data_IF_597961829610
#
_entry.id   IF_597961829610
#
_cell.length_a   1.000
_cell.length_b   1.000
_cell.length_c   1.000
_cell.angle_alpha   90.00
_cell.angle_beta   90.00
_cell.angle_gamma   90.00
#
_symmetry.space_group_name_H-M   'P 1'
#
loop_
_entity.id
_entity.type
_entity.pdbx_description
1 polymer ?
#
# COMPACT_ATOMS: atom_id res chain seq x y z
N UNK A 1 22.36 21.46 -64.89
CA UNK A 1 22.21 20.37 -62.95
C UNK A 1 20.64 20.36 -63.38
N UNK A 2 20.15 19.99 -62.78
CA UNK A 2 19.03 19.11 -62.38
C UNK A 2 18.49 19.67 -60.44
N UNK A 3 17.55 20.39 -60.43
CA UNK A 3 17.08 20.34 -59.38
C UNK A 3 15.35 19.82 -58.86
N UNK A 4 15.39 19.18 -58.16
CA UNK A 4 14.30 18.29 -57.61
C UNK A 4 13.32 18.97 -56.78
N UNK A 5 12.37 18.41 -57.26
CA UNK A 5 10.84 19.37 -56.64
C UNK A 5 10.74 18.61 -55.57
N UNK A 6 10.48 18.72 -54.24
CA UNK A 6 10.16 18.38 -52.83
C UNK A 6 8.64 18.64 -52.79
N UNK A 7 7.71 17.40 -52.61
CA UNK A 7 6.11 17.92 -52.59
C UNK A 7 5.72 18.29 -51.49
N UNK A 8 5.28 19.35 -51.12
CA UNK A 8 4.31 19.73 -49.89
C UNK A 8 3.44 19.29 -49.50
N UNK A 9 4.09 18.79 -48.28
CA UNK A 9 3.20 18.35 -47.10
C UNK A 9 1.80 18.77 -46.85
N UNK A 10 0.49 18.05 -46.99
CA UNK A 10 -0.55 18.90 -47.25
C UNK A 10 -0.56 18.69 -45.40
N UNK A 11 -1.06 20.27 -44.70
CA UNK A 11 -1.85 19.60 -43.33
C UNK A 11 -3.08 19.01 -43.44
N UNK A 12 -3.30 18.28 -43.09
CA UNK A 12 -4.74 17.79 -42.18
C UNK A 12 -5.15 18.81 -41.43
N UNK A 13 -6.39 19.62 -41.36
CA UNK A 13 -7.22 19.63 -40.74
C UNK A 13 -7.33 18.84 -39.74
N UNK A 14 -7.18 18.84 -38.31
CA UNK A 14 -7.99 17.98 -37.90
C UNK A 14 -8.84 18.84 -36.80
N UNK A 15 -10.33 19.05 -36.99
CA UNK A 15 -11.35 19.73 -36.64
C UNK A 15 -11.70 19.72 -34.87
N UNK A 16 -11.10 20.69 -34.17
CA UNK A 16 -10.94 20.62 -32.69
C UNK A 16 -12.32 20.54 -31.60
N UNK A 17 -13.31 20.15 -32.15
CA UNK A 17 -15.12 20.31 -31.80
C UNK A 17 -15.76 18.84 -31.81
N UNK A 18 -15.11 17.80 -31.82
CA UNK A 18 -15.58 15.98 -31.26
C UNK A 18 -15.56 15.99 -30.28
N UNK A 19 -14.71 16.23 -29.30
CA UNK A 19 -14.31 15.64 -27.60
C UNK A 19 -14.93 16.42 -26.85
N UNK A 20 -16.16 16.81 -26.60
CA UNK A 20 -17.06 17.58 -25.71
C UNK A 20 -18.61 17.44 -25.42
N UNK A 21 -19.04 16.52 -24.98
CA UNK A 21 -19.83 16.41 -24.44
C UNK A 21 -20.15 14.84 -24.25
N UNK A 22 -19.20 14.23 -23.60
CA UNK A 22 -19.71 12.52 -22.55
C UNK A 22 -19.08 13.02 -21.29
N UNK A 23 -19.64 13.10 -20.79
CA UNK A 23 -19.23 12.78 -19.36
C UNK A 23 -18.83 11.84 -18.53
N UNK A 24 -17.94 10.61 -18.13
CA UNK A 24 -17.73 9.26 -18.55
C UNK A 24 -18.36 9.09 -17.30
N UNK A 25 -19.54 8.53 -16.93
CA UNK A 25 -20.46 8.24 -15.79
C UNK A 25 -19.81 7.25 -14.93
N UNK A 26 -19.94 7.12 -13.56
CA UNK A 26 -19.15 6.11 -12.49
C UNK A 26 -20.07 4.93 -13.21
N UNK A 27 -18.78 3.97 -13.45
CA UNK A 27 -19.49 2.39 -14.19
C UNK A 27 -20.41 1.73 -12.77
N UNK A 28 -21.76 1.21 -13.44
CA UNK A 28 -22.34 0.56 -12.60
C UNK A 28 -22.49 -0.92 -12.34
N UNK A 29 -22.44 -1.41 -11.37
CA UNK A 29 -22.60 -2.76 -10.59
C UNK A 29 -23.35 -3.29 -10.19
N UNK A 30 -24.09 -4.26 -10.31
CA UNK A 30 -25.44 -4.80 -10.24
C UNK A 30 -26.24 -3.66 -10.12
N UNK A 31 -26.61 -2.50 -10.83
CA UNK A 31 -27.55 -1.66 -10.42
C UNK A 31 -26.79 -0.32 -9.29
N UNK A 32 -25.77 -0.57 -8.56
CA UNK A 32 -25.78 0.53 -7.44
C UNK A 32 -24.59 1.14 -7.92
N UNK A 33 -24.12 2.89 -7.95
CA UNK A 33 -23.46 3.37 -8.21
C UNK A 33 -22.16 3.89 -6.85
N UNK A 34 -21.61 2.59 -6.92
CA UNK A 34 -20.05 3.04 -6.21
C UNK A 34 -18.92 3.93 -7.18
N UNK A 35 -18.30 4.56 -6.03
CA UNK A 35 -17.04 5.24 -6.12
C UNK A 35 -16.10 3.85 -6.52
N UNK A 36 -15.22 4.17 -7.93
CA UNK A 36 -14.31 3.14 -7.93
C UNK A 36 -12.83 3.61 -7.23
N UNK A 37 -12.53 2.29 -6.48
CA UNK A 37 -10.80 2.67 -6.15
C UNK A 37 -10.22 1.71 -7.23
N UNK A 38 -8.44 1.74 -7.26
CA UNK A 38 -7.78 1.04 -7.75
C UNK A 38 -6.69 1.12 -6.75
N UNK A 39 -6.55 -0.06 -6.57
CA UNK A 39 -5.41 -0.50 -5.50
C UNK A 39 -3.93 -1.87 -6.13
N UNK A 40 -3.01 -1.04 -6.52
CA UNK A 40 -1.90 -1.89 -6.38
C UNK A 40 -1.22 -2.78 -5.56
N UNK A 41 -0.50 -3.38 -5.25
CA UNK A 41 -0.17 -4.13 -4.30
C UNK A 41 -0.87 -4.94 -3.37
N UNK A 42 -2.76 -4.85 -3.42
CA UNK A 42 -3.25 -5.07 -3.10
C UNK A 42 -3.16 -6.73 -2.12
N UNK A 43 -2.63 -7.42 -2.27
CA UNK A 43 -1.96 -8.57 -1.55
C UNK A 43 -1.14 -8.37 -0.47
N UNK A 44 -0.49 -6.70 -0.54
CA UNK A 44 0.75 -6.68 0.75
C UNK A 44 -0.47 -5.99 2.22
N UNK A 45 0.11 -5.88 3.48
CA UNK A 45 -0.45 -4.91 4.32
C UNK A 45 -1.91 -4.42 4.50
N UNK A 46 -0.64 -3.16 4.13
CA UNK A 46 -1.81 -1.97 3.72
C UNK A 46 -3.08 -2.02 2.52
N UNK A 47 -2.48 -2.86 1.48
CA UNK A 47 -3.62 -3.21 0.24
C UNK A 47 -4.46 -3.98 0.87
N UNK A 48 -4.89 -5.02 1.73
CA UNK A 48 -5.96 -5.86 2.05
C UNK A 48 -6.85 -4.91 3.20
N UNK A 49 -5.96 -3.88 4.26
CA UNK A 49 -6.86 -3.12 4.95
C UNK A 49 -7.20 -2.04 4.52
N UNK A 50 -6.67 -1.34 3.17
CA UNK A 50 -7.16 -0.24 2.50
C UNK A 50 -8.69 -0.80 1.74
N UNK A 51 -8.26 -2.13 1.05
CA UNK A 51 -9.45 -2.96 0.78
C UNK A 51 -10.79 -3.34 1.41
N UNK A 52 -10.30 -4.24 2.43
CA UNK A 52 -11.73 -3.40 3.32
C UNK A 52 -12.33 -2.08 3.92
N UNK A 53 -11.75 -1.38 3.85
CA UNK A 53 -12.09 0.08 4.24
C UNK A 53 -13.02 0.68 3.27
N UNK A 54 -12.51 0.12 2.31
CA UNK A 54 -13.12 0.87 0.88
C UNK A 54 -14.73 -0.01 0.72
N UNK A 55 -14.63 -1.33 0.84
CA UNK A 55 -15.78 -1.97 0.52
C UNK A 55 -16.66 -1.85 1.06
N UNK A 56 -16.30 -1.70 2.71
CA UNK A 56 -16.69 -0.98 3.91
C UNK A 56 -17.99 0.36 3.61
N UNK A 57 -17.38 1.34 2.77
CA UNK A 57 -17.57 2.64 2.56
C UNK A 57 -18.42 2.41 0.51
N UNK A 58 -18.75 0.85 0.33
CA UNK A 58 -19.21 0.79 -0.53
C UNK A 58 -18.79 1.14 -2.19
N UNK A 59 -17.09 1.23 -1.86
CA UNK A 59 -16.80 1.38 -3.42
C UNK A 59 -16.87 0.05 -4.36
N UNK A 60 -16.61 0.25 -5.00
CA UNK A 60 -15.78 -0.84 -6.48
C UNK A 60 -13.95 -0.88 -6.08
N UNK A 61 -13.56 -1.81 -5.63
CA UNK A 61 -12.30 -2.40 -5.67
C UNK A 61 -11.30 -2.90 -6.64
N UNK A 62 -10.89 -2.10 -7.38
CA UNK A 62 -9.93 -2.86 -8.33
C UNK A 62 -8.67 -3.44 -7.61
N UNK A 63 -8.41 -4.37 -7.91
CA UNK A 63 -6.79 -4.76 -7.34
C UNK A 63 -5.69 -5.26 -8.43
N UNK A 64 -4.60 -5.23 -8.09
CA UNK A 64 -3.51 -5.85 -8.68
C UNK A 64 -3.07 -6.88 -8.20
N UNK A 65 -3.16 -7.98 -9.00
CA UNK A 65 -2.03 -9.31 -8.37
C UNK A 65 -1.41 -10.07 -9.71
N UNK A 66 -0.02 -10.39 -8.86
CA UNK A 66 1.25 -10.31 -9.84
C UNK A 66 0.42 -11.99 -9.90
N UNK A 67 1.09 -12.43 -11.10
CA UNK A 67 1.27 -13.72 -11.19
C UNK A 67 2.39 -14.33 -10.29
N UNK A 68 2.26 -15.20 -9.97
CA UNK A 68 3.42 -16.22 -9.12
C UNK A 68 3.10 -17.85 -9.08
N UNK A 69 3.76 -18.34 -8.96
CA UNK A 69 3.57 -19.95 -9.14
C UNK A 69 3.25 -20.55 -7.67
N UNK A 70 2.57 -19.90 -6.55
CA UNK A 70 2.30 -20.15 -5.35
C UNK A 70 1.38 -19.25 -5.29
N UNK A 71 0.23 -19.90 -4.32
CA UNK A 71 -0.54 -19.07 -3.45
C UNK A 71 -0.14 -17.68 -3.25
N UNK A 72 -0.59 -16.47 -3.31
CA UNK A 72 -0.37 -14.89 -3.19
C UNK A 72 -0.87 -14.31 -2.93
N UNK A 73 -2.50 -14.42 -2.66
CA UNK A 73 -3.63 -13.56 -2.21
C UNK A 73 -3.80 -13.63 -0.32
N UNK A 74 -3.59 -14.55 -0.29
CA UNK A 74 -4.02 -15.22 1.49
C UNK A 74 -4.34 -13.82 2.24
N UNK A 75 -3.37 -12.46 2.09
CA UNK A 75 -4.29 -11.83 3.23
C UNK A 75 -5.86 -10.98 2.71
N UNK A 76 -5.86 -11.26 1.38
CA UNK A 76 -7.34 -11.12 0.95
C UNK A 76 -8.35 -11.93 0.67
N UNK A 77 -8.11 -13.23 0.68
CA UNK A 77 -8.68 -14.49 0.57
C UNK A 77 -10.35 -14.65 1.37
N UNK A 78 -10.23 -14.14 2.73
CA UNK A 78 -11.95 -14.23 3.35
C UNK A 78 -12.04 -12.97 2.15
N UNK A 79 -11.67 -12.06 1.39
CA UNK A 79 -12.18 -10.79 0.72
C UNK A 79 -13.02 -11.80 -0.62
N UNK A 80 -13.03 -13.16 -0.56
CA UNK A 80 -13.36 -13.87 -1.49
C UNK A 80 -14.37 -14.80 -0.61
N UNK A 81 -14.26 -15.18 0.18
CA UNK A 81 -14.91 -16.49 0.44
C UNK A 81 -15.99 -15.54 1.80
N UNK A 82 -15.85 -14.60 2.53
CA UNK A 82 -17.28 -13.83 2.81
C UNK A 82 -18.42 -13.56 1.80
N UNK A 83 -19.75 -14.45 2.72
CA UNK A 83 -20.85 -14.21 1.90
C UNK A 83 -21.53 -12.81 2.24
N UNK A 84 -21.48 -12.13 2.98
CA UNK A 84 -21.73 -10.83 3.27
C UNK A 84 -21.12 -9.63 2.69
N UNK A 85 -19.49 -9.50 2.16
CA UNK A 85 -18.75 -8.74 1.73
C UNK A 85 -19.64 -9.47 0.06
N UNK A 86 -19.70 -10.49 -0.05
CA UNK A 86 -19.79 -10.74 -1.79
C UNK A 86 -20.85 -10.60 -2.68
N UNK A 87 -22.37 -10.30 -1.99
CA UNK A 87 -23.32 -9.82 -2.73
C UNK A 87 -23.31 -8.84 -3.89
N UNK A 88 -22.18 -7.83 -4.13
CA UNK A 88 -21.76 -6.71 -4.94
C UNK A 88 -21.02 -6.90 -6.08
N UNK A 89 -20.24 -8.05 -5.60
CA UNK A 89 -18.97 -8.26 -7.40
C UNK A 89 -18.14 -7.26 -6.51
N UNK A 90 -18.26 -6.57 -5.91
CA UNK A 90 -17.31 -5.34 -6.07
C UNK A 90 -15.45 -5.58 -5.59
N UNK A 91 -15.17 -6.61 -5.03
CA UNK A 91 -14.08 -6.60 -5.73
C UNK A 91 -13.31 -7.66 -6.85
N UNK A 92 -12.50 -6.66 -7.74
CA UNK A 92 -12.73 -7.31 -9.14
C UNK A 92 -10.65 -6.76 -9.02
N UNK A 93 -9.83 -8.34 -9.39
CA UNK A 93 -8.94 -8.50 -9.59
C UNK A 93 -8.05 -8.70 -10.95
N UNK A 94 -7.14 -7.78 -10.86
CA UNK A 94 -6.52 -7.96 -12.39
C UNK A 94 -5.37 -8.35 -12.64
N UNK A 95 -4.65 -9.62 -13.02
CA UNK A 95 -3.13 -9.55 -13.66
C UNK A 95 -2.77 -8.57 -14.24
N UNK A 96 -2.05 -7.53 -13.32
CA UNK A 96 -1.03 -6.50 -13.82
C UNK A 96 0.45 -6.74 -12.77
N UNK A 97 1.22 -5.78 -13.18
CA UNK A 97 2.37 -6.91 -12.43
C UNK A 97 3.25 -6.21 -11.62
N UNK A 98 4.50 -6.39 -11.49
CA UNK A 98 5.82 -6.00 -11.28
C UNK A 98 6.69 -6.49 -12.38
N UNK A 99 6.77 -5.88 -13.22
CA UNK A 99 7.98 -6.43 -14.82
C UNK A 99 8.16 -5.26 -15.41
N UNK A 100 7.45 -5.21 -16.79
CA UNK A 100 7.36 -4.44 -17.96
C UNK A 100 6.99 -2.76 -18.14
N UNK A 101 6.00 -2.16 -18.51
CA UNK A 101 5.42 -1.24 -18.94
C UNK A 101 3.78 -1.53 -19.85
N UNK A 102 3.63 -2.44 -20.30
CA UNK A 102 2.32 -2.68 -21.54
C UNK A 102 1.37 -3.15 -20.73
N UNK A 103 1.38 -3.68 -19.31
CA UNK A 103 0.32 -4.07 -18.64
C UNK A 103 0.29 -2.77 -18.17
N UNK A 104 0.64 -1.68 -17.66
CA UNK A 104 0.04 -0.52 -16.99
C UNK A 104 -0.45 0.23 -17.88
N UNK A 105 0.06 0.21 -19.15
CA UNK A 105 -1.37 1.27 -20.52
C UNK A 105 -2.16 0.70 -21.10
N UNK A 106 -2.19 -0.42 -20.87
CA UNK A 106 -3.53 -2.06 -21.71
C UNK A 106 -4.35 -1.90 -20.39
N UNK A 107 -3.61 -1.90 -18.80
CA UNK A 107 -4.14 -1.36 -17.89
C UNK A 107 -4.37 0.13 -17.80
N UNK A 108 -3.75 1.14 -17.33
CA UNK A 108 -4.40 2.50 -17.43
C UNK A 108 -5.80 3.18 -17.73
N UNK A 109 -5.99 2.59 -19.05
CA UNK A 109 -7.37 2.27 -19.19
C UNK A 109 -8.29 1.28 -18.48
N UNK A 110 -7.69 0.76 -17.56
CA UNK A 110 -7.56 -0.57 -16.81
C UNK A 110 -6.50 -0.56 -15.58
N UNK A 111 -5.76 0.37 -15.36
CA UNK A 111 -4.41 0.47 -14.10
C UNK A 111 -3.33 -0.79 -13.74
N UNK A 112 -2.72 0.37 -13.90
CA UNK A 112 -1.51 0.18 -12.97
C UNK A 112 -0.12 -0.64 -12.42
N UNK A 113 1.08 -0.83 -13.25
CA UNK A 113 2.16 -1.26 -12.17
C UNK A 113 3.60 -2.37 -13.15
N UNK A 114 4.36 -2.26 -12.81
CA UNK A 114 5.34 -3.49 -13.03
C UNK A 114 6.88 -2.79 -12.13
N UNK A 115 7.92 -4.22 -12.39
CA UNK A 115 9.24 -3.86 -11.33
C UNK A 115 9.58 -2.30 -11.70
N UNK A 116 11.08 -2.17 -12.28
CA UNK A 116 11.73 -3.21 -13.52
C UNK A 116 13.26 -4.08 -12.90
N UNK A 117 14.21 -2.97 -12.04
CA UNK A 117 14.66 -1.67 -11.87
C UNK A 117 14.05 -1.11 -10.24
N UNK A 118 13.02 -1.71 -10.42
CA UNK A 118 12.02 -1.97 -9.15
C UNK A 118 11.79 -1.22 -7.70
N UNK A 119 12.23 -1.04 -6.92
CA UNK A 119 11.70 0.20 -5.59
C UNK A 119 11.83 1.27 -6.19
N UNK A 120 12.76 1.98 -6.58
CA UNK A 120 13.07 3.24 -7.66
C UNK A 120 11.77 3.21 -8.92
N UNK A 121 11.03 2.15 -9.05
CA UNK A 121 10.86 2.06 -10.50
C UNK A 121 9.16 1.52 -10.12
N UNK A 122 8.86 1.35 -9.05
CA UNK A 122 7.19 0.80 -8.64
C UNK A 122 6.62 2.23 -7.34
N UNK A 123 7.76 2.24 -5.97
CA UNK A 123 7.79 3.59 -5.31
C UNK A 123 7.86 4.48 -6.14
N UNK A 124 9.02 4.99 -7.08
CA UNK A 124 9.42 6.13 -7.32
C UNK A 124 8.41 6.32 -8.95
N UNK A 125 9.39 5.73 -9.59
CA UNK A 125 8.79 6.02 -11.27
C UNK A 125 7.20 5.26 -11.66
N UNK A 126 6.87 4.10 -10.88
CA UNK A 126 5.74 3.48 -10.78
C UNK A 126 4.39 5.00 -10.30
N UNK A 127 4.91 5.54 -9.37
CA UNK A 127 4.12 6.93 -8.91
C UNK A 127 4.10 7.55 -9.98
N UNK A 128 5.14 7.97 -10.79
CA UNK A 128 5.30 8.88 -11.63
C UNK A 128 4.44 8.12 -12.76
N UNK A 129 4.67 6.87 -13.68
CA UNK A 129 3.92 6.82 -14.94
C UNK A 129 2.47 6.68 -14.13
N UNK A 130 2.09 6.31 -12.90
CA UNK A 130 0.79 6.54 -12.16
C UNK A 130 -0.19 8.62 -12.57
N UNK A 131 0.71 8.95 -12.11
CA UNK A 131 0.20 10.60 -12.24
C UNK A 131 0.62 11.03 -13.34
N UNK A 132 1.49 10.76 -14.25
CA UNK A 132 2.05 11.27 -16.16
C UNK A 132 0.95 10.51 -16.87
N UNK A 133 0.27 9.05 -16.44
CA UNK A 133 -1.17 8.48 -17.39
C UNK A 133 -2.55 9.39 -16.86
N UNK A 134 -2.63 9.50 -15.45
CA UNK A 134 -3.44 10.41 -15.00
C UNK A 134 -3.62 11.56 -16.03
N UNK A 135 -2.53 12.39 -16.70
CA UNK A 135 -2.28 13.43 -16.92
C UNK A 135 -2.53 13.13 -18.88
N UNK A 136 -1.79 11.96 -19.06
CA UNK A 136 -2.23 11.63 -20.84
C UNK A 136 -3.35 11.45 -20.79
N UNK A 137 -4.98 11.18 -19.90
CA UNK A 137 -5.96 10.82 -20.13
C UNK A 137 -6.78 11.87 -19.32
N UNK A 138 -6.13 13.34 -18.76
CA UNK A 138 -6.97 14.17 -18.97
C UNK A 138 -7.71 14.39 -17.73
N UNK A 139 -7.32 13.57 -16.86
CA UNK A 139 -7.84 13.23 -15.34
C UNK A 139 -7.40 13.95 -13.99
N UNK A 140 -6.63 15.06 -14.46
CA UNK A 140 -6.13 15.63 -13.20
C UNK A 140 -6.99 16.45 -12.38
N UNK A 141 -8.29 16.74 -12.95
CA UNK A 141 -9.15 17.21 -11.85
C UNK A 141 -10.00 16.21 -11.52
N UNK A 142 -10.27 14.86 -11.35
CA UNK A 142 -11.24 13.46 -11.24
C UNK A 142 -10.27 12.74 -10.04
N UNK A 143 -9.25 12.49 -10.67
CA UNK A 143 -8.61 11.00 -10.50
C UNK A 143 -8.06 11.69 -8.79
N UNK A 144 -7.84 10.83 -7.72
CA UNK A 144 -6.75 11.28 -6.31
C UNK A 144 -6.23 9.93 -6.15
N UNK A 145 -5.44 10.17 -5.79
CA UNK A 145 -4.35 8.84 -4.95
C UNK A 145 -3.83 8.67 -3.83
N UNK A 146 -3.56 7.63 -3.11
CA UNK A 146 -2.92 7.00 -1.84
C UNK A 146 -3.52 6.66 -1.17
N UNK A 147 -3.23 5.94 -0.05
CA UNK A 147 -3.54 4.64 0.81
C UNK A 147 -3.72 4.96 1.89
N UNK A 148 -4.59 3.60 2.85
CA UNK A 148 -5.44 3.09 4.17
C UNK A 148 -5.92 4.59 4.09
N UNK A 149 -6.36 4.81 6.04
CA UNK A 149 -7.31 5.74 6.61
C UNK A 149 -7.03 7.09 5.85
N UNK A 150 -5.47 7.33 6.57
CA UNK A 150 -5.33 9.06 6.88
C UNK A 150 -5.63 9.03 5.65
N UNK A 151 -5.23 8.76 4.54
CA UNK A 151 -4.88 9.12 2.84
C UNK A 151 -6.53 9.21 2.47
N UNK A 152 -6.92 8.60 2.70
CA UNK A 152 -8.58 8.84 2.27
C UNK A 152 -9.31 9.59 2.86
N UNK A 153 -8.93 10.29 4.03
CA UNK A 153 -9.59 11.63 4.50
C UNK A 153 -8.48 13.20 3.72
N UNK A 154 -7.12 12.81 3.11
CA UNK A 154 -6.54 13.59 2.51
C UNK A 154 -7.12 13.76 0.82
N UNK A 155 -7.84 12.90 0.06
CA UNK A 155 -8.92 12.57 -0.69
C UNK A 155 -9.48 13.52 -0.80
N UNK A 156 -10.42 13.46 0.02
CA UNK A 156 -11.50 14.31 0.69
C UNK A 156 -11.28 15.86 0.54
N UNK A 157 -10.21 16.43 0.59
CA UNK A 157 -9.72 18.17 1.08
C UNK A 157 -9.96 18.76 -0.90
N UNK A 158 -10.53 19.66 -0.87
CA UNK A 158 -10.46 20.30 -2.11
C UNK A 158 -9.11 20.95 -2.49
N UNK A 159 -7.98 21.33 -2.26
CA UNK A 159 -6.38 20.78 -2.74
C UNK A 159 -5.82 19.49 -2.46
N UNK A 160 -4.94 19.25 -3.21
CA UNK A 160 -3.73 18.12 -2.64
C UNK A 160 -2.37 19.03 -2.02
N UNK A 161 -2.65 18.15 -0.87
CA UNK A 161 -1.42 18.85 0.13
C UNK A 161 -0.62 17.48 0.68
N UNK A 162 0.43 17.83 0.96
CA UNK A 162 1.47 16.70 2.03
C UNK A 162 1.03 16.99 3.38
N UNK A 163 1.07 15.24 3.48
CA UNK A 163 1.17 15.20 5.44
C UNK A 163 1.67 14.25 6.09
N UNK A 164 2.18 14.02 7.06
CA UNK A 164 2.86 13.83 8.21
C UNK A 164 2.00 12.62 9.19
N UNK A 165 2.11 11.43 8.25
CA UNK A 165 1.24 10.29 9.28
C UNK A 165 1.95 9.77 10.33
N UNK A 166 1.90 9.90 11.46
CA UNK A 166 2.83 9.13 12.70
C UNK A 166 1.95 9.07 13.96
N UNK A 167 2.79 8.05 15.09
CA UNK A 167 2.04 8.39 16.36
C UNK A 167 2.31 9.62 17.50
N UNK A 168 2.98 10.20 16.80
CA UNK A 168 4.31 11.22 17.77
C UNK A 168 4.82 10.75 18.82
N UNK A 169 4.75 9.04 19.12
CA UNK A 169 5.92 8.48 19.57
C UNK A 169 6.76 7.75 18.87
N UNK A 170 7.87 7.65 20.41
CA UNK A 170 9.02 6.09 19.01
C UNK A 170 9.75 5.72 20.01
N UNK A 171 9.94 4.26 19.59
CA UNK A 171 10.27 3.48 20.81
C UNK A 171 11.67 2.81 19.82
N UNK A 172 12.31 1.88 21.08
CA UNK A 172 13.77 1.02 20.44
C UNK A 172 12.77 -0.50 19.69
N UNK A 173 13.85 -1.14 19.28
CA UNK A 173 13.66 -2.35 18.96
C UNK A 173 13.91 -3.43 20.34
N UNK A 174 14.40 -3.17 21.41
CA UNK A 174 14.68 -3.51 22.80
C UNK A 174 13.50 -3.46 23.29
N UNK A 175 12.41 -2.27 23.18
CA UNK A 175 11.40 -2.02 24.29
C UNK A 175 10.63 -3.26 23.42
N UNK A 176 10.49 -3.12 22.18
CA UNK A 176 9.64 -4.13 21.10
C UNK A 176 9.67 -5.31 21.51
N UNK A 177 10.75 -6.09 21.51
CA UNK A 177 11.54 -6.98 21.92
C UNK A 177 10.87 -7.69 23.47
N UNK A 178 11.42 -6.55 24.79
CA UNK A 178 10.44 -6.46 25.81
C UNK A 178 9.26 -6.87 26.10
N UNK A 179 8.47 -6.23 25.46
CA UNK A 179 6.82 -5.54 25.70
C UNK A 179 6.37 -7.40 24.87
N UNK A 180 7.03 -7.90 24.04
CA UNK A 180 6.40 -8.87 23.04
C UNK A 180 6.56 -10.41 23.93
N UNK A 181 7.78 -10.23 24.71
CA UNK A 181 8.14 -11.71 25.35
C UNK A 181 7.22 -11.61 27.20
N UNK A 182 6.87 -10.35 27.08
CA UNK A 182 6.26 -9.82 28.12
C UNK A 182 4.73 -10.42 28.43
N UNK A 183 4.09 -10.30 26.64
CA UNK A 183 2.80 -11.14 26.10
C UNK A 183 2.48 -12.66 27.01
N UNK A 184 3.73 -13.03 26.79
CA UNK A 184 3.45 -15.07 26.77
C UNK A 184 4.30 -14.44 28.76
N UNK A 185 4.19 -13.83 29.21
CA UNK A 185 5.12 -14.34 30.43
C UNK A 185 6.48 -14.62 30.63
N UNK A 186 6.97 -13.84 29.90
CA UNK A 186 8.95 -13.94 29.48
C UNK A 186 9.06 -12.53 30.35
N UNK A 187 10.47 -12.38 30.92
CA UNK A 187 11.36 -11.25 31.55
C UNK A 187 12.46 -11.64 30.62
N UNK A 188 12.35 -10.46 29.71
CA UNK A 188 13.94 -10.82 29.49
C UNK A 188 15.00 -9.37 30.58
N UNK A 189 16.36 -10.44 30.15
CA UNK A 189 17.43 -9.28 31.02
C UNK A 189 18.61 -9.49 29.89
N UNK A 190 19.29 -8.34 29.89
CA UNK A 190 20.29 -8.02 28.77
C UNK A 190 21.24 -8.32 29.34
N UNK A 191 22.63 -9.14 29.02
CA UNK A 191 24.14 -9.61 29.13
C UNK A 191 25.01 -9.08 27.92
N UNK A 192 25.85 -8.63 28.07
CA UNK A 192 26.98 -8.02 27.17
C UNK A 192 27.02 -6.96 26.40
N UNK A 193 27.08 -6.95 25.46
CA UNK A 193 27.65 -5.51 24.52
C UNK A 193 27.38 -5.39 23.03
N UNK A 194 26.76 -4.74 22.35
CA UNK A 194 26.99 -4.94 20.74
C UNK A 194 26.55 -6.35 19.98
N UNK A 195 27.52 -6.38 19.38
CA UNK A 195 27.63 -8.23 19.21
C UNK A 195 27.22 -9.52 19.54
N UNK A 196 28.14 -9.14 20.84
CA UNK A 196 28.22 -9.79 22.18
C UNK A 196 27.04 -9.80 22.91
N UNK A 197 26.01 -9.17 22.51
CA UNK A 197 24.79 -8.68 23.40
C UNK A 197 23.69 -9.89 23.18
N UNK A 198 23.21 -9.88 24.23
CA UNK A 198 22.21 -11.57 24.53
C UNK A 198 21.10 -11.18 25.50
N UNK A 199 19.88 -11.77 24.91
CA UNK A 199 18.22 -11.34 25.68
C UNK A 199 18.13 -12.96 26.70
N UNK A 200 18.20 -12.97 27.78
CA UNK A 200 18.41 -13.90 28.78
C UNK A 200 16.93 -13.99 29.10
N UNK A 201 16.07 -15.18 28.91
CA UNK A 201 14.62 -15.29 29.67
C UNK A 201 15.15 -15.70 31.34
N UNK A 202 15.12 -14.68 32.40
CA UNK A 202 15.10 -14.61 33.45
C UNK A 202 14.68 -15.91 34.21
N UNK A 203 13.52 -16.19 34.28
CA UNK A 203 13.20 -17.05 34.74
C UNK A 203 13.57 -18.88 34.70
N UNK A 204 14.21 -19.11 33.49
CA UNK A 204 15.59 -20.52 33.34
C UNK A 204 16.52 -20.02 32.82
N UNK A 205 17.24 -18.68 32.70
CA UNK A 205 18.44 -18.44 31.84
C UNK A 205 19.06 -18.83 30.36
N UNK A 206 17.63 -19.23 29.95
CA UNK A 206 17.95 -19.79 28.59
C UNK A 206 18.58 -18.42 27.61
N UNK A 207 19.08 -18.25 26.83
CA UNK A 207 19.03 -17.37 25.83
C UNK A 207 17.72 -17.72 25.01
N UNK A 208 16.83 -16.09 24.70
CA UNK A 208 16.48 -16.39 23.84
C UNK A 208 16.66 -15.42 22.56
N UNK A 209 17.79 -14.42 22.90
CA UNK A 209 17.89 -12.95 21.89
C UNK A 209 19.43 -12.99 21.55
N UNK A 210 20.24 -12.92 20.37
CA UNK A 210 21.38 -12.82 19.89
C UNK A 210 21.51 -11.78 19.44
N UNK A 211 22.46 -10.70 18.88
CA UNK A 211 22.66 -9.86 17.92
C UNK A 211 23.58 -10.84 16.31
N UNK A 212 22.77 -10.70 15.73
CA UNK A 212 23.89 -10.75 14.35
C UNK A 212 24.25 -10.07 13.07
N UNK A 213 25.28 -9.74 12.87
CA UNK A 213 25.58 -8.80 12.08
C UNK A 213 25.67 -8.55 10.90
N UNK A 214 24.43 -10.02 10.01
CA UNK A 214 24.42 -9.94 8.96
C UNK A 214 22.81 -9.46 8.58
N UNK A 215 22.36 -8.91 9.96
CA UNK A 215 21.32 -8.27 9.87
C UNK A 215 21.47 -6.79 9.82
N UNK A 216 22.22 -6.16 10.22
CA UNK A 216 22.77 -4.18 10.03
C UNK A 216 22.82 -3.75 8.54
N UNK A 217 22.52 -2.87 8.67
CA UNK A 217 22.27 -1.72 7.47
C UNK A 217 23.66 -1.31 7.00
N UNK A 218 24.05 -1.55 5.94
CA UNK A 218 25.24 -0.06 5.46
C UNK A 218 25.35 0.98 5.98
N UNK A 219 24.08 1.34 6.07
CA UNK A 219 23.45 2.81 6.71
C UNK A 219 22.34 2.89 7.24
N UNK A 220 22.21 3.16 8.78
CA UNK A 220 21.00 3.01 9.39
C UNK A 220 20.88 4.28 9.70
N UNK A 221 19.06 4.66 10.39
CA UNK A 221 18.33 5.58 11.04
C UNK A 221 18.16 5.76 11.75
N UNK A 222 19.20 6.29 12.60
CA UNK A 222 19.25 6.22 14.42
C UNK A 222 17.62 6.69 15.18
N UNK A 223 17.34 7.46 14.60
CA UNK A 223 15.91 7.95 15.41
C UNK A 223 14.99 8.33 13.92
N UNK A 224 13.86 8.16 14.14
CA UNK A 224 12.30 8.65 13.93
C UNK A 224 11.12 8.79 14.41
N UNK A 225 11.38 10.15 14.33
CA UNK A 225 9.53 10.82 15.70
C UNK A 225 9.08 11.94 14.13
N UNK A 226 7.63 11.43 14.17
CA UNK A 226 7.21 12.18 13.14
C UNK A 226 5.93 13.06 13.49
N UNK A 227 5.78 14.55 13.46
CA UNK A 227 4.51 15.34 13.77
C UNK A 227 3.94 15.36 12.94
N UNK A 228 2.47 14.58 13.62
CA UNK A 228 1.33 14.47 12.97
C UNK A 228 0.56 15.85 12.96
N UNK A 229 0.76 17.20 13.96
CA UNK A 229 -0.23 17.46 14.15
C UNK A 229 -0.87 18.30 12.84
N UNK A 230 -0.67 18.34 11.47
CA UNK A 230 -0.84 18.81 9.97
C UNK A 230 -2.14 18.20 10.32
N UNK A 231 -1.89 16.72 10.07
CA UNK A 231 -3.00 16.22 9.70
C UNK A 231 -4.09 15.89 11.10
N UNK A 232 -3.77 16.13 12.20
CA UNK A 232 -4.96 16.31 13.11
C UNK A 232 -5.70 17.44 13.08
N UNK A 233 -4.81 18.72 12.80
CA UNK A 233 -5.49 19.97 13.12
C UNK A 233 -6.59 19.80 11.16
N UNK A 234 -5.86 19.38 10.05
CA UNK A 234 -6.90 19.46 9.36
C UNK A 234 -7.87 18.57 8.62
N UNK A 235 -7.20 16.75 8.57
CA UNK A 235 -8.02 15.90 8.48
C UNK A 235 -8.64 15.54 9.21
N UNK A 236 -8.64 16.09 11.01
CA UNK A 236 -8.99 15.18 12.26
C UNK A 236 -8.38 13.46 12.11
N UNK A 237 -6.96 13.56 11.91
CA UNK A 237 -6.48 12.36 11.97
C UNK A 237 -6.18 12.01 12.72
N UNK A 238 -5.86 11.53 13.86
CA UNK A 238 -4.75 10.85 15.04
C UNK A 238 -4.60 9.45 14.68
N UNK A 239 -3.71 9.19 15.80
CA UNK A 239 -3.77 7.18 16.04
C UNK A 239 -4.93 6.72 16.62
N UNK A 240 -4.79 5.42 16.77
CA UNK A 240 -6.41 4.71 17.62
C UNK A 240 -5.46 4.13 18.37
N UNK A 241 -4.39 3.60 17.62
CA UNK A 241 -3.88 2.24 18.70
C UNK A 241 -2.59 2.64 18.91
N UNK A 242 -2.09 2.35 20.36
CA UNK A 242 -0.88 2.66 21.36
C UNK A 242 0.15 1.58 20.84
N UNK A 243 1.52 2.05 21.05
CA UNK A 243 2.50 1.16 20.54
C UNK A 243 2.41 -0.35 21.44
N UNK A 244 1.70 -0.06 22.63
CA UNK A 244 1.82 -1.31 23.35
C UNK A 244 0.61 -2.43 22.93
N UNK A 245 -0.63 -1.54 22.54
CA UNK A 245 -1.65 -2.45 22.02
C UNK A 245 -1.07 -3.12 20.47
N UNK A 246 -0.85 -2.50 19.71
CA UNK A 246 -0.15 -3.37 18.56
C UNK A 246 0.98 -4.07 18.96
N UNK A 247 1.91 -4.34 20.00
CA UNK A 247 2.84 -5.51 20.31
C UNK A 247 1.88 -6.53 20.64
N UNK A 248 0.74 -6.34 21.74
CA UNK A 248 -0.17 -7.25 22.50
C UNK A 248 -0.91 -8.08 21.13
N UNK A 249 -1.56 -7.20 20.01
CA UNK A 249 -2.94 -7.46 18.84
C UNK A 249 -1.40 -8.35 18.42
N UNK A 250 -0.54 -7.84 17.89
CA UNK A 250 0.49 -8.88 17.21
C UNK A 250 1.00 -10.44 17.57
N UNK A 251 1.53 -10.16 19.14
CA UNK A 251 2.15 -11.41 19.42
C UNK A 251 0.38 -12.34 19.44
N UNK A 252 -0.68 -11.91 19.65
CA UNK A 252 -2.02 -12.70 20.15
C UNK A 252 -2.19 -13.29 18.79
N UNK A 253 -2.29 -12.81 17.55
CA UNK A 253 -2.74 -12.94 16.29
C UNK A 253 -1.11 -13.99 15.77
N UNK A 254 -0.11 -13.88 16.17
CA UNK A 254 0.73 -15.22 15.70
C UNK A 254 0.50 -16.28 16.47
N UNK A 255 0.68 -16.00 17.65
CA UNK A 255 0.32 -17.17 19.01
C UNK A 255 -1.34 -18.09 18.21
N UNK A 256 -2.23 -17.29 17.65
CA UNK A 256 -3.22 -18.01 17.34
C UNK A 256 -3.14 -18.10 15.90
N UNK A 257 -2.30 -18.10 14.83
CA UNK A 257 -2.09 -18.66 13.90
C UNK A 257 -0.88 -19.72 14.00
N UNK A 258 0.08 -19.53 14.94
CA UNK A 258 1.08 -20.81 15.05
C UNK A 258 0.13 -21.67 15.35
N UNK A 259 -0.65 -21.59 16.30
CA UNK A 259 -1.39 -22.93 17.05
C UNK A 259 -2.47 -23.35 16.13
N UNK A 260 -2.69 -23.06 15.28
CA UNK A 260 -3.62 -24.10 13.93
C UNK A 260 -2.71 -24.54 12.52
N UNK A 261 -1.56 -23.69 12.75
CA UNK A 261 -0.89 -24.48 11.51
C UNK A 261 0.88 -23.92 12.02
N UNK A 262 1.82 -24.64 12.57
CA UNK A 262 3.06 -24.48 13.13
C UNK A 262 4.28 -24.08 12.09
N UNK A 263 4.02 -24.00 10.72
CA UNK A 263 4.24 -24.00 9.42
C UNK A 263 4.21 -22.63 8.46
N UNK A 264 3.54 -21.53 9.43
CA UNK A 264 2.58 -21.02 8.65
C UNK A 264 3.73 -19.75 8.69
#
# INVERSE_FOLDING_TARGET
MAEGSSPAAKRVKVDSNSCASETAGDPEVNGERGKIAFVTGITGQDGSYLSELLLDKGYIVHGVIRRASTFNTGRINHLFDDQYAHKGGRLILHYGDLTDSSSLVKLISQCSFELSEYTANVDGLGTLRLLDAIRTCGLEKTVRFYQVRAMWLMLQRDSPEDYVVATGETHSVRELVELAFSQIGMEIVWEGKGEEEKGIEKATGTVRVEVDPKYYRPTEVDFLLGDYSKAKRELGWEPKITFKELVKEMVAADIALLSKNPLA
#
